data_IF_025692523345
#
_entry.id   IF_025692523345
#
_cell.length_a   1.000
_cell.length_b   1.000
_cell.length_c   1.000
_cell.angle_alpha   90.00
_cell.angle_beta   90.00
_cell.angle_gamma   90.00
#
_symmetry.space_group_name_H-M   'P 1'
#
loop_
_entity.id
_entity.type
_entity.pdbx_description
1 polymer ?
#
# COMPACT_ATOMS: atom_id res chain seq x y z
N UNK A 1 -5.60 -33.96 -14.13
CA UNK A 1 -4.21 -33.73 -15.04
C UNK A 1 -4.89 -32.46 -15.77
N UNK A 2 -4.99 -31.52 -16.24
CA UNK A 2 -5.40 -30.78 -17.39
C UNK A 2 -4.23 -29.45 -17.37
N UNK A 3 -3.80 -29.14 -18.24
CA UNK A 3 -2.52 -27.86 -18.20
C UNK A 3 -3.39 -26.80 -18.42
N UNK A 4 -2.74 -25.12 -17.65
CA UNK A 4 -2.72 -24.27 -18.13
C UNK A 4 -1.30 -23.91 -19.37
N UNK A 5 -1.99 -23.75 -20.25
CA UNK A 5 -1.13 -22.89 -21.82
C UNK A 5 -1.88 -21.35 -21.45
N UNK A 6 -0.76 -20.70 -21.32
CA UNK A 6 -1.05 -19.49 -21.79
C UNK A 6 0.79 -18.52 -21.86
N UNK A 7 0.68 -18.99 -23.49
CA UNK A 7 1.88 -18.71 -23.99
C UNK A 7 2.57 -17.22 -23.43
N UNK A 8 3.62 -16.66 -23.43
CA UNK A 8 4.65 -15.68 -22.80
C UNK A 8 4.39 -14.63 -23.32
N UNK A 9 4.98 -13.67 -22.22
CA UNK A 9 4.79 -12.29 -22.32
C UNK A 9 5.42 -12.13 -20.81
N UNK A 10 6.30 -12.49 -20.29
CA UNK A 10 7.09 -12.31 -18.90
C UNK A 10 7.24 -10.91 -18.70
N UNK A 11 6.91 -9.86 -17.85
CA UNK A 11 7.20 -8.68 -16.52
C UNK A 11 6.28 -7.88 -16.08
N UNK A 12 4.93 -8.63 -16.27
CA UNK A 12 3.90 -7.84 -15.76
C UNK A 12 3.54 -8.31 -13.99
N UNK A 13 4.29 -9.26 -13.05
CA UNK A 13 3.15 -9.41 -12.40
C UNK A 13 2.59 -8.62 -11.34
N UNK A 14 3.82 -7.58 -11.05
CA UNK A 14 3.61 -6.49 -10.23
C UNK A 14 2.58 -5.67 -10.12
N UNK A 15 2.43 -5.07 -11.70
CA UNK A 15 2.18 -4.66 -12.28
C UNK A 15 0.24 -4.95 -12.45
N UNK A 16 -0.20 -6.20 -12.67
CA UNK A 16 -0.87 -6.93 -12.94
C UNK A 16 -1.85 -7.23 -11.40
N UNK A 17 -1.00 -7.15 -10.24
CA UNK A 17 -1.47 -7.21 -8.94
C UNK A 17 -1.96 -5.85 -8.16
N UNK A 18 -1.12 -5.02 -9.21
CA UNK A 18 -1.34 -3.76 -8.19
C UNK A 18 -2.62 -3.15 -9.00
N UNK A 19 -2.84 -3.83 -10.50
CA UNK A 19 -4.33 -3.56 -11.42
C UNK A 19 -5.51 -4.37 -10.65
N UNK A 20 -5.46 -5.19 -10.00
CA UNK A 20 -6.40 -5.99 -9.04
C UNK A 20 -6.43 -5.39 -7.98
N UNK A 21 -5.53 -5.04 -7.47
CA UNK A 21 -5.91 -4.26 -5.99
C UNK A 21 -6.72 -3.11 -6.14
N UNK A 22 -6.39 -2.17 -7.50
CA UNK A 22 -7.55 -0.35 -7.82
C UNK A 22 -8.58 -0.90 -8.22
N UNK A 23 -8.64 -2.14 -8.99
CA UNK A 23 -9.86 -2.96 -9.46
C UNK A 23 -10.81 -3.17 -8.44
N UNK A 24 -10.44 -3.84 -7.15
CA UNK A 24 -10.90 -4.58 -5.84
C UNK A 24 -11.32 -3.02 -5.14
N UNK A 25 -10.46 -2.54 -4.72
CA UNK A 25 -10.92 -1.46 -4.08
C UNK A 25 -12.25 -0.06 -5.39
N UNK A 26 -12.14 -0.44 -6.35
CA UNK A 26 -13.35 0.26 -7.00
C UNK A 26 -14.49 -0.93 -7.23
N UNK A 27 -14.09 -2.22 -7.36
CA UNK A 27 -14.99 -3.38 -7.66
C UNK A 27 -15.80 -3.88 -6.35
N UNK A 28 -16.46 -3.36 -5.33
CA UNK A 28 -17.19 -4.18 -4.35
C UNK A 28 -18.11 -5.37 -4.67
N UNK A 29 -18.08 -6.18 -6.15
CA UNK A 29 -18.56 -7.06 -6.28
C UNK A 29 -17.80 -8.19 -7.71
N UNK A 30 -17.01 -8.73 -7.45
CA UNK A 30 -16.73 -10.01 -8.47
C UNK A 30 -15.62 -11.01 -8.22
N UNK A 31 -15.64 -11.90 -8.07
CA UNK A 31 -14.57 -13.14 -7.81
C UNK A 31 -13.64 -13.66 -8.76
N UNK A 32 -12.68 -14.11 -8.52
CA UNK A 32 -12.10 -14.75 -9.34
C UNK A 32 -10.54 -15.51 -8.04
N UNK A 33 -10.53 -16.96 -8.53
CA UNK A 33 -10.08 -18.10 -7.55
C UNK A 33 -8.81 -18.94 -8.30
N UNK A 34 -7.96 -18.44 -8.04
CA UNK A 34 -6.90 -19.26 -8.01
C UNK A 34 -4.93 -18.50 -7.66
N UNK A 35 -4.56 -19.34 -6.47
CA UNK A 35 -3.52 -18.74 -5.82
C UNK A 35 -3.71 -18.19 -4.78
N UNK A 36 -3.12 -18.63 -3.73
CA UNK A 36 -3.03 -18.46 -2.54
C UNK A 36 -1.89 -17.24 -1.91
N UNK A 37 -1.77 -16.50 -2.83
CA UNK A 37 -0.50 -15.76 -2.63
C UNK A 37 -1.13 -14.31 -1.57
N UNK A 38 -0.39 -14.09 -0.66
CA UNK A 38 -0.60 -12.99 0.45
C UNK A 38 -1.71 -11.91 -0.17
N UNK A 39 -1.62 -11.28 -1.28
CA UNK A 39 -2.09 -10.32 -1.93
C UNK A 39 -3.71 -10.47 -2.59
N UNK A 40 -4.06 -11.74 -3.17
CA UNK A 40 -5.15 -12.82 -3.66
C UNK A 40 -5.60 -13.01 -2.10
N UNK A 41 -5.50 -13.02 -0.95
CA UNK A 41 -6.16 -13.26 0.53
C UNK A 41 -6.45 -11.68 0.69
N UNK A 42 -5.91 -10.92 0.99
CA UNK A 42 -6.11 -9.43 1.11
C UNK A 42 -7.45 -8.87 0.40
N UNK A 43 -6.78 -9.04 -0.91
CA UNK A 43 -8.18 -8.33 -2.13
C UNK A 43 -9.57 -9.50 -2.08
N UNK A 44 -9.30 -10.69 -1.77
CA UNK A 44 -10.68 -11.89 -1.10
C UNK A 44 -11.36 -10.86 -0.29
N UNK A 45 -10.59 -10.52 1.42
CA UNK A 45 -10.77 -9.92 2.39
C UNK A 45 -11.44 -8.54 1.93
N UNK A 46 -10.86 -7.80 0.91
CA UNK A 46 -11.42 -6.45 0.52
C UNK A 46 -12.52 -7.01 -0.10
N UNK A 47 -12.96 -7.90 -0.96
CA UNK A 47 -13.87 -8.15 -1.76
C UNK A 47 -14.78 -8.89 -1.14
N UNK A 48 -14.74 -8.97 0.17
CA UNK A 48 -15.97 -10.18 1.29
C UNK A 48 -16.47 -8.81 1.95
N UNK A 49 -17.27 -8.33 1.87
CA UNK A 49 -17.87 -7.70 2.74
C UNK A 49 -18.43 -7.94 4.30
N UNK A 50 -18.07 -8.15 5.10
CA UNK A 50 -18.96 -8.45 6.20
C UNK A 50 -19.94 -7.73 6.20
N UNK A 51 -21.04 -8.55 6.43
CA UNK A 51 -22.40 -7.98 6.63
C UNK A 51 -23.16 -7.11 6.76
N UNK A 52 -22.28 -5.86 7.91
CA UNK A 52 -22.73 -4.89 8.12
C UNK A 52 -21.93 -3.80 7.79
N UNK A 53 -21.25 -3.44 6.52
CA UNK A 53 -21.11 -2.48 5.56
C UNK A 53 -19.40 -2.08 6.50
N UNK A 54 -18.41 -2.49 7.21
CA UNK A 54 -17.86 -1.75 7.86
C UNK A 54 -16.36 -3.10 7.36
N UNK A 55 -16.47 -2.85 6.36
CA UNK A 55 -15.46 -4.00 5.72
C UNK A 55 -13.97 -2.79 5.48
N UNK A 56 -12.70 -3.69 5.67
CA UNK A 56 -11.74 -3.10 4.69
C UNK A 56 -12.23 -2.15 3.07
N UNK A 57 -10.86 -0.83 3.58
CA UNK A 57 -11.22 -0.27 2.18
C UNK A 57 -9.51 -0.12 1.31
N UNK A 58 -8.82 -0.82 1.84
CA UNK A 58 -7.69 -0.98 0.79
C UNK A 58 -6.63 -2.13 1.30
N UNK A 59 -5.61 -2.80 0.39
CA UNK A 59 -4.95 -3.50 0.41
C UNK A 59 -3.80 -2.77 0.56
N UNK A 60 -3.20 -2.81 1.74
CA UNK A 60 -1.52 -2.05 1.69
C UNK A 60 -0.40 -3.18 1.62
N UNK A 61 0.24 -2.75 0.57
CA UNK A 61 1.63 -3.26 0.25
C UNK A 61 2.80 -2.91 0.41
N UNK A 62 3.67 -3.51 0.29
CA UNK A 62 5.15 -2.96 0.45
C UNK A 62 5.81 -3.59 -0.78
N UNK A 63 6.66 -2.62 -1.72
CA UNK A 63 7.47 -3.08 -2.87
C UNK A 63 9.13 -3.00 -2.55
N UNK A 64 9.70 -3.86 -3.24
CA UNK A 64 10.70 -4.06 -3.46
C UNK A 64 11.60 -4.12 -4.89
N UNK A 65 12.87 -3.44 -4.96
CA UNK A 65 13.17 -3.20 -6.29
C UNK A 65 13.98 -4.70 -6.30
N UNK A 66 14.94 -4.71 -7.19
CA UNK A 66 15.41 -5.49 -7.65
C UNK A 66 17.20 -6.35 -7.32
N UNK A 67 17.41 -5.47 -6.64
CA UNK A 67 19.12 -5.01 -5.56
C UNK A 67 18.55 -4.59 -4.35
N UNK A 68 17.97 -4.37 -3.83
CA UNK A 68 17.57 -3.89 -2.91
C UNK A 68 17.11 -4.35 -1.38
N UNK A 69 16.94 -3.37 -0.16
CA UNK A 69 16.22 -3.45 0.43
C UNK A 69 14.77 -3.07 0.30
N UNK A 70 13.69 -3.12 0.95
CA UNK A 70 12.10 -2.78 0.94
C UNK A 70 12.36 -1.31 0.00
N UNK A 71 11.31 -0.78 -0.61
CA UNK A 71 11.43 0.11 -1.41
C UNK A 71 10.90 1.77 -0.40
N UNK A 72 11.92 2.42 0.61
CA UNK A 72 11.22 3.37 1.32
C UNK A 72 10.82 4.53 0.44
N UNK A 73 9.62 5.04 0.35
CA UNK A 73 8.97 6.31 -0.05
C UNK A 73 9.07 7.23 0.79
N UNK A 74 9.97 8.64 0.32
CA UNK A 74 9.77 9.39 0.94
C UNK A 74 9.01 10.76 0.35
N UNK A 75 8.92 11.91 1.33
CA UNK A 75 8.28 12.95 0.92
C UNK A 75 8.77 14.15 1.64
N UNK A 76 8.95 15.43 1.56
CA UNK A 76 9.06 16.60 2.55
C UNK A 76 7.78 17.15 2.32
N UNK A 77 6.95 17.22 3.38
CA UNK A 77 5.63 18.03 3.79
C UNK A 77 5.68 19.08 4.57
N UNK A 78 4.98 20.40 4.23
CA UNK A 78 4.43 21.42 5.07
C UNK A 78 3.32 20.97 6.40
N UNK A 79 4.13 21.05 7.52
CA UNK A 79 3.08 20.77 8.91
C UNK A 79 3.05 22.34 8.98
N UNK A 80 2.07 22.58 10.42
CA UNK A 80 1.85 23.62 11.13
C UNK A 80 2.68 23.00 12.40
N UNK A 81 2.98 24.21 13.00
CA UNK A 81 4.05 24.13 14.36
C UNK A 81 2.68 23.88 15.45
N UNK A 82 3.22 23.35 16.72
CA UNK A 82 2.32 22.95 17.48
C UNK A 82 2.27 24.27 18.32
N UNK A 83 1.09 24.58 18.74
CA UNK A 83 0.75 26.11 19.36
C UNK A 83 0.50 27.30 18.07
N UNK A 84 0.58 26.90 16.69
CA UNK A 84 0.08 27.80 15.71
C UNK A 84 1.25 29.22 15.43
N UNK A 85 2.30 29.17 15.88
CA UNK A 85 2.99 30.20 15.14
C UNK A 85 4.16 30.35 13.70
N UNK A 86 3.46 29.27 12.81
CA UNK A 86 4.07 29.15 12.13
C UNK A 86 4.02 27.12 11.29
N UNK A 87 4.90 27.20 10.51
CA UNK A 87 4.85 25.77 9.59
C UNK A 87 6.35 25.62 9.16
N UNK A 88 6.51 24.29 9.24
CA UNK A 88 7.98 23.52 9.37
C UNK A 88 8.10 22.69 8.11
N UNK A 89 8.95 22.21 7.92
CA UNK A 89 9.28 21.42 6.40
C UNK A 89 9.55 19.93 7.63
N UNK A 90 8.46 18.52 6.86
CA UNK A 90 8.48 17.44 7.80
C UNK A 90 8.97 16.41 6.90
N UNK A 91 9.67 15.14 7.05
CA UNK A 91 10.09 14.45 6.21
C UNK A 91 9.15 12.96 6.64
N UNK A 92 8.26 12.76 5.63
CA UNK A 92 7.83 11.19 5.48
C UNK A 92 8.45 10.53 5.00
N UNK A 93 8.41 9.37 5.69
CA UNK A 93 9.24 7.70 4.99
C UNK A 93 8.09 6.94 5.37
N UNK A 94 7.50 6.19 4.80
CA UNK A 94 7.36 4.67 4.77
C UNK A 94 7.83 3.56 3.70
N UNK A 95 8.00 2.49 4.06
CA UNK A 95 7.60 1.07 3.20
C UNK A 95 6.17 0.81 3.02
N UNK A 96 5.08 1.18 3.24
CA UNK A 96 3.91 0.76 3.48
C UNK A 96 3.25 1.75 2.53
N UNK A 97 2.70 1.54 1.60
CA UNK A 97 1.54 2.23 0.13
C UNK A 97 0.23 1.86 0.17
N UNK A 98 -0.56 2.56 -0.16
CA UNK A 98 -2.04 2.48 -0.60
C UNK A 98 -1.73 2.55 -2.18
N UNK A 99 -2.13 1.86 -3.26
CA UNK A 99 -2.62 2.23 -4.64
C UNK A 99 -3.74 3.43 -4.56
N UNK A 100 -3.53 4.38 -5.35
CA UNK A 100 -4.59 5.67 -5.62
C UNK A 100 -4.75 4.99 -7.33
N UNK A 101 -4.05 5.38 -7.99
CA UNK A 101 -4.29 4.99 -9.09
C UNK A 101 -3.43 4.36 -10.05
N UNK A 102 -3.54 4.40 -11.83
CA UNK A 102 -2.60 4.44 -12.42
C UNK A 102 -2.09 6.02 -13.10
N UNK A 103 -1.11 6.53 -13.55
CA UNK A 103 -0.69 7.89 -14.15
C UNK A 103 -1.39 7.36 -15.51
N UNK A 104 -2.03 8.80 -16.18
CA UNK A 104 -2.97 8.72 -17.25
C UNK A 104 -1.86 9.20 -18.50
N UNK A 105 -2.32 8.30 -19.58
CA UNK A 105 -1.15 8.39 -21.21
C UNK A 105 0.40 7.43 -20.05
N UNK A 106 0.36 6.96 -18.94
CA UNK A 106 1.99 5.95 -18.59
C UNK A 106 0.88 4.75 -18.71
N UNK A 107 1.91 3.94 -19.07
CA UNK A 107 1.45 2.35 -18.95
C UNK A 107 1.94 1.71 -17.23
N UNK A 108 3.12 2.15 -17.22
CA UNK A 108 3.55 1.39 -15.98
C UNK A 108 3.75 2.44 -14.39
N UNK A 109 3.23 3.55 -14.76
CA UNK A 109 3.41 4.62 -13.82
C UNK A 109 2.11 4.59 -12.98
N UNK A 110 2.27 4.06 -11.31
CA UNK A 110 1.18 4.39 -10.26
C UNK A 110 1.15 5.29 -9.32
N UNK A 111 0.05 6.07 -8.73
CA UNK A 111 0.32 7.08 -7.87
C UNK A 111 0.11 6.18 -6.48
N UNK A 112 0.72 6.00 -5.65
CA UNK A 112 1.23 5.68 -4.46
C UNK A 112 0.37 6.22 -3.43
N UNK A 113 0.01 6.44 -2.15
CA UNK A 113 -0.04 6.87 -1.01
C UNK A 113 0.54 6.79 -0.03
N UNK A 114 1.59 7.08 0.62
CA UNK A 114 2.35 6.59 1.92
C UNK A 114 1.42 6.44 3.19
N UNK A 115 1.14 5.72 3.74
CA UNK A 115 0.59 4.95 5.30
C UNK A 115 1.54 5.02 5.87
N UNK A 116 1.69 5.59 7.04
CA UNK A 116 2.41 5.45 8.49
C UNK A 116 1.46 4.47 9.80
N UNK A 117 2.59 3.27 10.37
CA UNK A 117 2.36 3.39 11.57
C UNK A 117 1.68 4.22 12.92
N UNK A 118 0.45 3.74 13.17
CA UNK A 118 -0.10 4.45 14.31
C UNK A 118 -0.45 3.18 15.59
N UNK A 119 -0.42 4.23 16.33
CA UNK A 119 -0.75 3.55 17.78
C UNK A 119 -2.81 3.36 17.62
N UNK A 120 -3.24 2.33 18.88
CA UNK A 120 -4.50 2.43 18.85
C UNK A 120 -5.33 3.10 18.56
N UNK A 121 -4.90 4.51 19.00
CA UNK A 121 -5.50 5.73 19.18
C UNK A 121 -5.49 6.14 17.93
N UNK A 122 -4.29 6.14 17.27
CA UNK A 122 -4.39 7.00 15.87
C UNK A 122 -3.20 7.61 15.86
N UNK A 123 -2.04 7.43 16.57
CA UNK A 123 -1.64 8.90 16.74
C UNK A 123 -0.38 8.14 15.32
N UNK A 124 0.14 8.79 14.55
CA UNK A 124 1.16 8.24 14.29
C UNK A 124 2.61 7.87 15.15
N UNK A 125 3.30 6.82 14.61
CA UNK A 125 4.36 6.27 15.42
C UNK A 125 5.86 7.37 14.59
N UNK A 126 6.73 7.64 15.42
CA UNK A 126 8.16 8.14 14.69
C UNK A 126 9.13 7.00 14.82
N UNK A 127 8.76 5.97 13.93
CA UNK A 127 9.43 4.75 13.34
C UNK A 127 10.50 5.50 11.68
N UNK A 128 11.34 4.73 11.77
CA UNK A 128 12.33 5.10 10.47
C UNK A 128 13.28 3.78 11.00
N UNK A 129 13.90 3.46 9.58
CA UNK A 129 14.73 2.36 9.19
C UNK A 129 14.86 1.71 7.66
N UNK A 130 15.83 0.41 7.36
CA UNK A 130 15.83 0.46 6.19
C UNK A 130 15.22 -0.96 5.79
N UNK A 131 14.66 -0.99 7.00
CA UNK A 131 14.16 -2.79 7.15
C UNK A 131 12.58 -2.84 7.07
N UNK A 132 11.60 -3.91 6.56
CA UNK A 132 10.02 -3.31 7.01
C UNK A 132 9.78 -3.49 8.78
N UNK A 133 10.60 -4.10 9.43
CA UNK A 133 10.42 -4.70 10.52
C UNK A 133 11.03 -3.40 11.83
N UNK A 134 11.50 -2.45 10.73
CA UNK A 134 11.57 -1.09 11.86
C UNK A 134 10.56 -0.22 12.05
N UNK A 135 9.80 -0.69 11.00
CA UNK A 135 8.37 -0.20 10.77
C UNK A 135 7.20 -0.63 12.02
N UNK A 136 7.74 -1.91 12.10
CA UNK A 136 6.35 -2.68 13.23
C UNK A 136 7.53 -3.25 14.86
N UNK A 137 8.30 -2.58 14.69
CA UNK A 137 9.42 -3.47 15.73
C UNK A 137 8.41 -3.63 16.95
N UNK A 138 7.32 -3.33 17.50
CA UNK A 138 6.48 -3.77 18.68
C UNK A 138 5.33 -3.87 18.32
N UNK A 139 4.52 -4.32 19.59
CA UNK A 139 3.08 -4.78 19.48
C UNK A 139 2.60 -2.79 19.54
N UNK A 140 2.85 -1.62 19.40
CA UNK A 140 2.12 -0.66 19.92
C UNK A 140 1.76 -0.15 18.25
N UNK A 141 2.58 -0.96 17.04
CA UNK A 141 1.27 -0.96 15.90
C UNK A 141 0.49 -1.40 15.81
N UNK A 142 -0.81 -0.67 15.70
CA UNK A 142 -2.34 -0.71 16.01
C UNK A 142 -2.93 -0.69 14.49
N UNK A 143 -2.78 0.50 14.05
CA UNK A 143 -3.51 1.05 12.94
C UNK A 143 -2.05 1.69 11.73
N UNK A 144 -3.05 1.84 10.45
CA UNK A 144 -2.26 2.20 9.60
C UNK A 144 -3.17 3.92 9.13
N UNK A 145 -2.08 4.62 8.67
CA UNK A 145 -2.57 6.21 8.54
C UNK A 145 -1.97 7.13 7.28
N UNK A 146 -3.45 7.14 6.81
CA UNK A 146 -3.39 7.68 5.41
C UNK A 146 -2.99 9.17 5.49
N UNK A 147 -1.42 9.30 4.91
CA UNK A 147 -0.72 10.59 5.15
C UNK A 147 -1.43 11.80 4.18
N UNK A 148 -2.50 11.28 3.06
CA UNK A 148 -2.39 12.35 2.27
C UNK A 148 -1.14 12.28 0.87
N UNK A 149 -0.38 11.69 1.47
CA UNK A 149 1.35 12.01 1.00
C UNK A 149 1.01 11.06 -0.69
N UNK A 150 1.42 11.68 -1.71
CA UNK A 150 1.39 10.65 -3.03
C UNK A 150 2.74 11.10 -3.88
N UNK A 151 2.72 9.61 -4.09
CA UNK A 151 4.21 9.55 -4.96
C UNK A 151 3.92 9.29 -5.76
N UNK A 152 4.56 9.00 -7.25
CA UNK A 152 4.72 8.53 -8.67
C UNK A 152 5.13 7.25 -8.67
N UNK A 153 5.38 6.38 -8.85
CA UNK A 153 6.48 4.96 -9.27
C UNK A 153 6.31 4.55 -10.18
N UNK A 154 7.80 3.89 -10.91
CA UNK A 154 6.96 3.40 -11.86
C UNK A 154 7.71 2.18 -11.77
N UNK A 155 6.99 0.77 -11.87
CA UNK A 155 6.63 -0.47 -12.13
C UNK A 155 8.05 -1.41 -12.34
N UNK A 156 8.14 -0.56 -13.57
CA UNK A 156 9.82 -1.06 -14.26
C UNK A 156 11.08 -1.23 -12.86
N UNK A 157 10.74 -0.33 -12.79
CA UNK A 157 11.94 -0.27 -11.29
C UNK A 157 11.68 -1.32 -10.44
N UNK A 158 10.51 -2.15 -10.26
CA UNK A 158 10.13 -2.90 -9.13
C UNK A 158 10.04 -3.95 -8.76
N UNK A 159 11.19 -5.25 -8.31
CA UNK A 159 10.86 -6.69 -9.05
C UNK A 159 10.15 -7.60 -7.87
N UNK A 160 9.88 -6.98 -6.65
CA UNK A 160 8.33 -7.69 -6.05
C UNK A 160 7.45 -7.04 -5.33
N UNK A 161 6.16 -7.37 -5.11
CA UNK A 161 5.16 -6.66 -4.00
C UNK A 161 4.70 -7.58 -2.91
N UNK A 162 4.83 -7.22 -1.54
CA UNK A 162 3.83 -8.07 -0.37
C UNK A 162 2.87 -7.31 -0.20
N UNK A 163 1.94 -8.10 -0.14
CA UNK A 163 0.54 -7.38 0.73
C UNK A 163 0.33 -7.70 1.87
N UNK A 164 0.09 -6.87 2.68
CA UNK A 164 0.16 -6.90 3.77
C UNK A 164 -2.11 -7.09 4.17
N UNK A 165 -2.63 -7.29 5.09
CA UNK A 165 -3.70 -8.01 5.44
C UNK A 165 -4.82 -6.53 5.05
N UNK A 166 -5.88 -6.67 4.39
CA UNK A 166 -6.71 -5.60 4.33
C UNK A 166 -7.26 -5.12 5.31
N UNK A 167 -7.49 -3.92 5.64
CA UNK A 167 -7.92 -2.76 6.48
C UNK A 167 -8.63 -1.63 6.05
N UNK A 168 -8.50 -0.85 6.92
CA UNK A 168 -9.30 0.78 6.45
C UNK A 168 -7.83 1.60 7.76
N UNK A 169 -7.18 2.69 6.60
CA UNK A 169 -6.20 3.26 7.59
C UNK A 169 -7.37 4.29 7.80
N UNK A 170 -6.48 5.00 9.01
CA UNK A 170 -7.52 6.13 9.81
C UNK A 170 -6.78 7.67 8.96
N UNK A 171 -7.60 8.36 9.09
CA UNK A 171 -6.92 9.64 8.22
C UNK A 171 -6.65 11.00 9.43
N UNK A 172 -5.16 11.56 9.48
CA UNK A 172 -5.34 12.91 9.89
C UNK A 172 -6.35 13.85 9.53
N UNK A 173 -7.12 14.77 11.02
CA UNK A 173 -8.16 15.39 10.44
C UNK A 173 -7.59 16.69 10.77
#
# INVERSE_FOLDING_TARGET
MSSCHSSGKDSGCVRDVIKKIIAAQEEVAGRDRCCDVSCERSIRDLLSPESNGNGPTTVPFILYCKDCKPFIGSSVVRRRLPGGGGTYLDCVQSPIFKAKKFVDGKKNCVKLELLLPADASGNPLDLGGDTVCDYFPTTSVRNLLATGVCITVDLDCVCSITCLEATTPLFED
#
